data_IF_467710047416
#
_entry.id   IF_467710047416
#
_cell.length_a   1.000
_cell.length_b   1.000
_cell.length_c   1.000
_cell.angle_alpha   90.00
_cell.angle_beta   90.00
_cell.angle_gamma   90.00
#
_symmetry.space_group_name_H-M   'P 1'
#
loop_
_entity.id
_entity.type
_entity.pdbx_description
1 polymer ?
#
# COMPACT_ATOMS: atom_id res chain seq x y z
N UNK A 1 -2.56 48.83 9.24
CA UNK A 1 -3.47 48.18 7.99
C UNK A 1 -2.85 47.22 8.08
N UNK A 2 -4.15 45.91 8.57
CA UNK A 2 -3.91 44.37 9.28
C UNK A 2 -4.33 43.90 7.58
N UNK A 3 -3.01 42.81 7.88
CA UNK A 3 -2.97 42.08 6.54
C UNK A 3 -4.11 40.90 6.47
N UNK A 4 -5.17 40.48 5.57
CA UNK A 4 -6.69 40.05 5.41
C UNK A 4 -5.72 38.66 5.03
N UNK A 5 -4.86 38.13 5.17
CA UNK A 5 -4.02 36.72 4.18
C UNK A 5 -4.14 35.47 5.31
N UNK A 6 -4.03 35.37 6.49
CA UNK A 6 -4.04 34.35 7.42
C UNK A 6 -5.14 33.18 7.80
N UNK A 7 -6.00 33.18 6.84
CA UNK A 7 -7.12 31.98 7.08
C UNK A 7 -6.85 31.09 6.15
N UNK A 8 -5.99 30.76 5.31
CA UNK A 8 -5.56 29.65 4.78
C UNK A 8 -5.31 28.26 5.41
N UNK A 9 -6.16 27.64 5.97
CA UNK A 9 -5.96 26.38 6.78
C UNK A 9 -4.67 25.46 5.95
N UNK A 10 -3.44 25.46 7.24
CA UNK A 10 -1.88 24.23 6.42
C UNK A 10 -3.12 23.54 5.66
N UNK A 11 -2.00 23.20 4.62
CA UNK A 11 -2.53 21.58 3.57
C UNK A 11 -2.19 20.58 4.49
N UNK A 12 -3.42 19.85 4.67
CA UNK A 12 -3.11 18.93 5.09
C UNK A 12 -2.17 17.91 4.81
N UNK A 13 -1.47 17.59 5.34
CA UNK A 13 -0.16 16.54 4.75
C UNK A 13 -0.78 15.54 4.26
N UNK A 14 -2.08 14.68 4.62
CA UNK A 14 -2.38 14.21 4.06
C UNK A 14 -3.63 13.99 3.09
N UNK A 15 -3.37 15.70 2.02
CA UNK A 15 -3.45 15.60 0.85
C UNK A 15 -2.95 15.86 -0.07
N UNK A 16 -1.58 16.24 -0.18
CA UNK A 16 -0.54 14.95 -0.89
C UNK A 16 -0.24 13.81 -0.97
N UNK A 17 -0.74 12.80 -0.51
CA UNK A 17 -1.19 11.70 -0.68
C UNK A 17 -1.98 10.73 -1.23
N UNK A 18 -1.98 9.89 -2.18
CA UNK A 18 -2.66 9.36 -3.05
C UNK A 18 -3.89 8.85 -2.03
N UNK A 19 -5.44 8.79 -2.37
CA UNK A 19 -6.60 8.49 -1.41
C UNK A 19 -6.18 6.84 -1.06
N UNK A 20 -5.64 6.38 -1.57
CA UNK A 20 -5.00 4.62 -0.84
C UNK A 20 -4.03 4.59 -0.11
N UNK A 21 -3.19 5.38 -0.27
CA UNK A 21 -1.89 5.90 0.76
C UNK A 21 -2.61 6.22 2.31
N UNK A 22 -4.14 6.65 2.55
CA UNK A 22 -4.36 7.23 3.69
C UNK A 22 -4.86 5.95 4.47
N UNK A 23 -4.48 5.37 5.40
CA UNK A 23 -4.60 4.27 5.94
C UNK A 23 -5.66 5.13 7.56
N UNK A 24 -7.15 4.54 7.58
CA UNK A 24 -7.89 4.98 8.70
C UNK A 24 -7.17 5.09 10.24
N UNK A 25 -7.11 5.69 11.12
CA UNK A 25 -6.88 5.29 12.52
C UNK A 25 -7.37 3.75 13.13
N UNK A 26 -8.28 3.29 12.47
CA UNK A 26 -9.17 2.66 13.15
C UNK A 26 -8.47 1.29 12.68
N UNK A 27 -8.58 0.12 13.33
CA UNK A 27 -8.01 -1.38 12.50
C UNK A 27 -8.93 -1.60 11.65
N UNK A 28 -8.72 -2.17 10.96
CA UNK A 28 -9.52 -2.46 9.55
C UNK A 28 -9.40 -4.26 9.54
N UNK A 29 -10.70 -5.28 8.83
CA UNK A 29 -10.37 -6.05 8.88
C UNK A 29 -9.46 -6.60 7.23
N UNK A 30 -9.13 -7.94 7.61
CA UNK A 30 -8.26 -8.17 6.02
C UNK A 30 -8.79 -8.24 4.64
N UNK A 31 -10.38 -8.11 4.54
CA UNK A 31 -11.50 -8.08 3.63
C UNK A 31 -11.45 -6.73 3.72
N UNK A 32 -11.08 -5.99 4.13
CA UNK A 32 -11.44 -4.28 4.27
C UNK A 32 -9.87 -3.91 3.35
N UNK A 33 -8.50 -4.35 4.05
CA UNK A 33 -7.50 -4.26 3.56
C UNK A 33 -7.05 -4.62 2.20
N UNK A 34 -8.23 -5.96 1.83
CA UNK A 34 -7.96 -6.09 0.10
C UNK A 34 -8.66 -5.65 -1.05
N UNK A 35 -9.88 -4.55 -0.53
CA UNK A 35 -10.69 -3.32 -1.19
C UNK A 35 -9.87 -2.47 -1.61
N UNK A 36 -8.42 -1.76 -0.80
CA UNK A 36 -8.17 -0.74 -0.66
C UNK A 36 -6.97 -0.34 -1.85
N UNK A 37 -7.08 0.69 -2.62
CA UNK A 37 -6.65 0.86 -3.89
C UNK A 37 -5.97 2.29 -3.52
N UNK A 38 -3.90 1.94 -3.96
CA UNK A 38 -3.35 3.06 -3.92
C UNK A 38 -3.54 4.10 -5.07
N UNK A 39 -3.32 3.32 -6.46
CA UNK A 39 -3.32 3.99 -7.36
C UNK A 39 -5.05 3.52 -8.01
N UNK A 40 -5.61 4.19 -8.32
CA UNK A 40 -7.04 3.54 -9.83
C UNK A 40 -7.18 4.76 -10.65
N UNK A 41 -6.17 4.53 -12.17
CA UNK A 41 -6.05 5.58 -13.42
C UNK A 41 -5.73 4.79 -14.26
N UNK A 42 -6.06 5.38 -15.28
CA UNK A 42 -5.70 5.09 -16.99
C UNK A 42 -4.02 5.12 -17.04
N UNK A 43 -3.65 4.23 -17.54
CA UNK A 43 -2.18 4.41 -17.76
C UNK A 43 -1.79 5.40 -19.14
N UNK A 44 -1.08 6.72 -18.90
CA UNK A 44 -1.63 7.57 -19.95
C UNK A 44 -0.80 7.46 -21.38
N UNK A 45 -0.35 6.12 -21.46
CA UNK A 45 0.10 5.99 -23.06
C UNK A 45 -0.97 4.65 -23.66
N UNK A 46 -1.30 3.94 -22.45
CA UNK A 46 -1.98 2.63 -23.05
C UNK A 46 -3.57 2.53 -22.90
N UNK A 47 -3.79 3.67 -22.22
CA UNK A 47 -5.45 3.59 -21.51
C UNK A 47 -5.92 2.28 -20.74
N UNK A 48 -5.13 1.86 -20.55
CA UNK A 48 -5.69 0.61 -19.44
C UNK A 48 -5.27 1.01 -18.38
N UNK A 49 -6.49 1.19 -17.62
CA UNK A 49 -6.71 1.04 -16.30
C UNK A 49 -5.81 -0.14 -15.74
N UNK A 50 -5.22 0.70 -14.98
CA UNK A 50 -4.01 0.25 -13.47
C UNK A 50 -4.41 0.49 -12.07
N UNK A 51 -4.92 -0.64 -11.71
CA UNK A 51 -5.34 -0.47 -10.29
C UNK A 51 -3.89 -1.34 -9.11
N UNK A 52 -3.33 -0.71 -8.35
CA UNK A 52 -2.24 -0.70 -7.31
C UNK A 52 -3.32 -1.11 -6.08
N UNK A 53 -3.05 -2.20 -5.62
CA UNK A 53 -3.42 -2.34 -4.40
C UNK A 53 -2.53 -1.52 -3.47
N UNK A 54 -3.30 -1.52 -2.27
CA UNK A 54 -2.28 -0.17 -0.85
C UNK A 54 -1.72 -1.83 -0.04
N UNK A 55 -2.13 -2.48 -0.08
CA UNK A 55 -1.13 -3.87 0.74
C UNK A 55 -1.43 -5.43 -0.13
N UNK A 56 -0.26 -5.62 0.05
CA UNK A 56 0.32 -6.86 -0.24
C UNK A 56 0.19 -8.16 0.11
N UNK A 57 -0.77 -8.83 -0.23
CA UNK A 57 -1.30 -10.50 0.82
C UNK A 57 -0.21 -11.21 0.58
N UNK A 58 0.62 -11.59 1.87
CA UNK A 58 1.66 -12.64 1.73
C UNK A 58 1.33 -13.91 2.80
N UNK A 59 1.64 -14.45 2.29
CA UNK A 59 1.44 -15.98 2.41
C UNK A 59 2.87 -16.24 3.82
N UNK A 60 2.96 -16.59 4.65
CA UNK A 60 4.06 -17.24 6.10
C UNK A 60 4.56 -18.30 5.80
N UNK A 61 5.12 -19.00 6.17
CA UNK A 61 6.10 -20.63 6.36
C UNK A 61 4.62 -21.36 6.85
N UNK A 62 4.44 -20.95 8.26
CA UNK A 62 3.11 -21.56 8.58
C UNK A 62 1.69 -21.22 8.22
N UNK A 63 1.79 -20.76 7.31
CA UNK A 63 0.09 -20.57 6.93
C UNK A 63 -0.43 -19.46 6.94
N UNK A 64 -0.07 -18.42 7.72
CA UNK A 64 -0.57 -16.93 8.34
C UNK A 64 -0.61 -16.68 6.89
N UNK A 65 -1.52 -15.67 7.00
CA UNK A 65 -1.55 -14.26 5.42
C UNK A 65 -1.59 -13.43 6.04
N UNK A 66 -0.77 -12.03 5.89
CA UNK A 66 -0.35 -11.15 5.78
C UNK A 66 -0.68 -10.10 5.19
N UNK A 67 -1.48 -9.34 5.51
CA UNK A 67 -1.78 -7.95 4.28
C UNK A 67 -0.84 -6.68 4.84
N UNK A 68 0.67 -6.48 4.29
CA UNK A 68 1.23 -5.91 4.18
C UNK A 68 1.43 -4.31 3.56
N UNK A 69 1.11 -3.11 4.13
CA UNK A 69 1.15 -2.07 3.68
C UNK A 69 2.36 -1.66 2.83
N UNK A 70 1.95 -1.11 1.38
CA UNK A 70 3.50 -0.83 0.13
C UNK A 70 4.45 0.20 0.86
N UNK A 71 4.14 1.00 2.02
CA UNK A 71 5.20 2.06 2.51
C UNK A 71 5.14 1.87 3.85
N UNK A 72 4.37 1.41 4.62
CA UNK A 72 4.77 1.60 6.14
C UNK A 72 5.02 0.28 6.76
N UNK A 73 4.87 -0.85 6.13
CA UNK A 73 5.46 -1.92 6.03
C UNK A 73 6.50 -2.56 5.37
N UNK A 74 7.08 -1.70 4.64
CA UNK A 74 8.41 -1.49 3.31
C UNK A 74 9.56 -2.44 4.12
N UNK A 75 10.33 -2.33 5.42
CA UNK A 75 10.87 -3.36 5.90
C UNK A 75 10.14 -4.66 5.71
N UNK A 76 9.63 -5.12 6.07
CA UNK A 76 8.77 -6.07 6.31
C UNK A 76 8.47 -6.88 5.04
N UNK A 77 8.33 -6.50 4.02
CA UNK A 77 8.02 -6.65 2.41
C UNK A 77 9.50 -6.68 2.01
N UNK A 78 10.35 -6.13 2.35
CA UNK A 78 11.83 -6.39 2.00
C UNK A 78 12.32 -7.32 2.41
N UNK A 79 12.13 -7.67 4.20
CA UNK A 79 12.68 -9.27 4.34
C UNK A 79 11.84 -10.55 3.72
N UNK A 80 10.59 -10.16 3.71
CA UNK A 80 9.58 -11.39 2.82
C UNK A 80 10.01 -11.32 1.51
N UNK A 81 10.68 -10.77 0.94
CA UNK A 81 11.14 -10.81 -0.53
C UNK A 81 12.64 -11.00 -0.35
N UNK A 82 13.42 -10.82 0.63
CA UNK A 82 14.93 -11.70 0.34
C UNK A 82 14.50 -12.90 1.33
N UNK A 83 13.76 -13.40 1.98
CA UNK A 83 13.58 -14.70 2.70
C UNK A 83 12.78 -15.88 1.42
N UNK A 84 12.02 -14.98 0.87
CA UNK A 84 11.38 -15.70 -0.70
C UNK A 84 12.72 -16.38 -1.09
N UNK A 85 12.85 -17.37 -0.76
CA UNK A 85 13.94 -18.39 -1.77
C UNK A 85 12.92 -19.21 -2.90
N UNK A 86 13.28 -19.13 -4.40
CA UNK A 86 12.87 -20.24 -4.93
C UNK A 86 13.07 -21.41 -5.22
N UNK A 87 12.49 -22.31 -5.92
CA UNK A 87 12.93 -23.13 -6.48
C UNK A 87 13.51 -23.46 -8.12
N UNK A 88 13.48 -24.32 -9.09
CA UNK A 88 13.97 -23.99 -10.33
C UNK A 88 12.25 -24.17 -11.02
N UNK A 89 10.94 -23.89 -10.42
CA UNK A 89 9.68 -23.73 -11.28
C UNK A 89 9.62 -22.27 -10.73
N UNK A 90 10.45 -21.53 -9.58
CA UNK A 90 9.59 -20.54 -9.40
C UNK A 90 8.72 -20.63 -8.54
N UNK A 91 8.43 -21.52 -7.74
CA UNK A 91 7.81 -21.52 -6.61
C UNK A 91 8.50 -21.21 -5.35
N UNK A 92 7.58 -20.29 -4.34
CA UNK A 92 8.47 -20.44 -3.06
C UNK A 92 8.63 -20.99 -2.37
N UNK A 93 9.46 -20.61 -1.61
CA UNK A 93 10.48 -22.15 -1.09
C UNK A 93 10.89 -21.74 0.50
N UNK A 94 10.77 -22.47 1.73
CA UNK A 94 10.90 -22.20 3.05
C UNK A 94 12.26 -23.11 3.41
N UNK A 95 13.06 -23.39 3.02
CA UNK A 95 14.70 -24.08 3.47
C UNK A 95 15.45 -23.21 3.62
#
# INVERSE_FOLDING_TARGET
MSNPRSNVPEPDPNDVLNPGDKVPDRPQSEEEKAEQTAVSTPDPLTGDYREVPTYFEVEEPDGERKQLHHVRDAEEISDTIREARTDEEGNRVWW
#
